data_IF_545292992138
#
_entry.id   IF_545292992138
#
_cell.length_a   1.000
_cell.length_b   1.000
_cell.length_c   1.000
_cell.angle_alpha   90.00
_cell.angle_beta   90.00
_cell.angle_gamma   90.00
#
_symmetry.space_group_name_H-M   'P 1'
#
loop_
_entity.id
_entity.type
_entity.pdbx_description
1 polymer ?
#
# COMPACT_ATOMS: atom_id res chain seq x y z
N UNK A 1 12.28 11.25 -4.35
CA UNK A 1 10.95 11.09 -4.40
C UNK A 1 10.02 11.74 -4.07
N UNK A 2 8.72 12.32 -5.06
CA UNK A 2 7.49 12.75 -4.03
C UNK A 2 7.11 12.01 -3.26
N UNK A 3 7.20 12.47 -1.81
CA UNK A 3 6.45 12.09 -0.59
C UNK A 3 4.67 11.60 -1.21
N UNK A 4 4.43 10.81 -0.85
CA UNK A 4 3.29 10.35 -1.03
C UNK A 4 2.30 9.64 -0.05
N UNK A 5 0.94 10.08 0.00
CA UNK A 5 0.02 10.25 0.88
C UNK A 5 -0.19 8.32 1.08
N UNK A 6 -0.13 7.77 2.06
CA UNK A 6 -0.66 6.10 2.12
C UNK A 6 -1.66 5.81 3.39
N UNK A 7 -2.54 4.60 3.40
CA UNK A 7 -3.23 4.22 4.19
C UNK A 7 -2.92 2.70 4.10
N UNK A 8 -2.48 2.17 5.32
CA UNK A 8 -2.21 0.98 5.54
C UNK A 8 -3.51 0.43 6.28
N UNK A 9 -3.95 -0.83 5.57
CA UNK A 9 -5.63 -1.28 6.09
C UNK A 9 -6.19 -0.20 6.10
N UNK A 10 -6.96 0.30 4.54
CA UNK A 10 -8.25 1.33 5.07
C UNK A 10 -9.61 1.00 5.63
N UNK A 11 -9.99 1.28 6.26
CA UNK A 11 -11.33 1.59 7.19
C UNK A 11 -11.17 0.87 8.50
N UNK A 12 -9.55 0.98 8.84
CA UNK A 12 -9.29 0.54 10.66
C UNK A 12 -8.32 1.70 10.87
N UNK A 13 -8.35 2.44 12.22
CA UNK A 13 -7.93 2.70 12.73
C UNK A 13 -7.75 2.67 14.57
N UNK A 14 -6.89 2.48 14.88
CA UNK A 14 -5.32 1.91 14.51
C UNK A 14 -5.43 0.97 13.52
N UNK A 15 -4.17 0.89 12.41
CA UNK A 15 -3.87 0.20 11.36
C UNK A 15 -3.26 -1.55 12.43
N UNK A 16 -3.71 -2.06 13.01
CA UNK A 16 -3.30 -3.44 13.70
C UNK A 16 -3.48 -4.37 12.94
N UNK A 17 -2.21 -5.08 12.73
CA UNK A 17 -2.00 -6.12 11.95
C UNK A 17 -1.24 -7.44 12.60
N UNK A 18 -1.30 -8.65 12.53
CA UNK A 18 -1.05 -9.65 12.48
C UNK A 18 -0.11 -10.09 11.58
N UNK A 19 1.46 -9.78 11.70
CA UNK A 19 2.40 -10.48 10.44
C UNK A 19 2.86 -11.68 11.14
N UNK A 20 2.20 -12.67 10.47
CA UNK A 20 2.37 -14.04 11.09
C UNK A 20 2.26 -15.08 9.47
N UNK A 21 2.93 -14.38 8.36
CA UNK A 21 2.89 -15.02 6.66
C UNK A 21 2.00 -16.07 6.28
N UNK A 22 0.99 -15.66 6.62
CA UNK A 22 -0.12 -16.31 6.47
C UNK A 22 -1.59 -15.70 5.18
N UNK A 23 -1.26 -14.12 5.69
CA UNK A 23 -1.98 -13.09 4.51
C UNK A 23 -1.74 -12.17 4.02
N UNK A 24 -2.15 -10.86 3.58
CA UNK A 24 -2.07 -9.78 2.94
C UNK A 24 -2.31 -8.67 3.72
N UNK A 25 -1.64 -7.31 3.36
CA UNK A 25 -2.13 -6.35 4.05
C UNK A 25 -2.40 -5.45 2.62
N UNK A 26 -3.59 -4.80 2.88
CA UNK A 26 -4.16 -3.92 1.82
C UNK A 26 -3.57 -2.68 2.25
N UNK A 27 -3.33 -2.05 1.38
CA UNK A 27 -2.38 -0.88 1.39
C UNK A 27 -3.02 0.31 0.18
N UNK A 28 -3.30 1.29 0.72
CA UNK A 28 -4.51 2.34 -0.24
C UNK A 28 -2.71 3.63 -0.65
N UNK A 29 -2.31 3.85 -1.88
CA UNK A 29 -1.69 5.02 -2.18
C UNK A 29 -2.71 6.22 -2.71
N UNK A 30 -3.18 7.13 -1.71
CA UNK A 30 -4.03 8.34 -1.64
C UNK A 30 -3.84 9.29 -2.91
N UNK A 31 -5.36 9.38 -3.85
CA UNK A 31 -4.80 10.42 -4.80
C UNK A 31 -5.08 12.23 -3.96
N UNK A 32 -4.48 12.95 -4.41
CA UNK A 32 -4.73 14.27 -3.52
C UNK A 32 -4.66 15.17 -4.69
N UNK A 33 -4.88 16.59 -4.87
CA UNK A 33 -4.59 17.66 -5.18
C UNK A 33 -3.36 17.59 -6.49
N UNK A 34 -2.13 16.98 -5.68
CA UNK A 34 -0.90 17.02 -6.41
C UNK A 34 -0.84 15.97 -6.93
N UNK A 35 -0.93 14.76 -6.84
CA UNK A 35 -1.10 13.78 -6.85
C UNK A 35 -1.25 12.47 -7.60
N UNK A 36 -1.36 11.75 -8.47
CA UNK A 36 -2.45 10.84 -8.78
C UNK A 36 -2.05 10.15 -9.14
N UNK A 37 -2.71 8.89 -7.95
CA UNK A 37 -2.76 7.80 -7.77
C UNK A 37 -2.40 6.59 -8.67
N UNK A 38 -3.39 6.68 -9.69
CA UNK A 38 -3.36 5.97 -11.57
C UNK A 38 -2.47 6.33 -11.89
N UNK A 39 -1.55 7.00 -11.50
CA UNK A 39 -0.10 6.59 -12.43
C UNK A 39 1.08 5.82 -11.72
N UNK A 40 0.45 5.30 -10.74
CA UNK A 40 1.27 4.26 -10.02
C UNK A 40 1.71 3.06 -10.59
N UNK A 41 2.49 2.25 -10.83
CA UNK A 41 2.98 0.78 -11.47
C UNK A 41 2.60 0.04 -10.10
N UNK A 42 1.74 -0.69 -10.02
CA UNK A 42 0.89 -1.64 -8.37
C UNK A 42 2.01 -2.58 -8.70
N UNK A 43 2.81 -3.31 -9.74
CA UNK A 43 4.10 -4.17 -10.09
C UNK A 43 5.11 -3.63 -8.87
N UNK A 44 5.45 -2.37 -8.94
CA UNK A 44 6.71 -1.70 -7.93
C UNK A 44 6.64 -1.58 -6.91
N UNK A 45 5.15 -1.59 -6.46
CA UNK A 45 4.87 -0.96 -5.17
C UNK A 45 5.62 -1.96 -3.85
N UNK A 46 6.51 -2.02 -3.16
CA UNK A 46 6.38 -2.58 -1.73
C UNK A 46 6.10 -2.11 -0.51
N UNK A 47 6.31 -2.55 0.49
CA UNK A 47 6.04 -1.89 2.04
C UNK A 47 6.80 -2.76 3.09
N UNK A 48 8.05 -1.84 3.64
CA UNK A 48 9.20 -2.51 3.69
C UNK A 48 10.23 -3.27 3.09
N UNK A 49 10.13 -3.48 1.87
CA UNK A 49 10.34 -4.71 0.76
C UNK A 49 9.27 -5.78 0.74
N UNK A 50 8.42 -6.13 1.14
CA UNK A 50 7.27 -6.86 0.82
C UNK A 50 7.21 -6.37 0.10
N UNK A 51 6.77 -7.53 -1.28
CA UNK A 51 6.26 -7.01 -2.80
C UNK A 51 4.64 -7.30 -2.87
N UNK A 52 3.75 -6.99 -3.79
CA UNK A 52 2.45 -6.95 -3.82
C UNK A 52 2.17 -8.85 -4.41
N UNK A 53 1.16 -8.71 -3.97
CA UNK A 53 0.42 -10.17 -4.34
C UNK A 53 -0.01 -10.01 -5.41
N UNK A 54 -0.11 -10.58 -6.59
CA UNK A 54 -0.41 -10.89 -8.06
C UNK A 54 -1.47 -11.53 -8.04
N UNK A 55 -3.21 -11.30 -8.16
CA UNK A 55 -3.87 -11.92 -8.43
C UNK A 55 -4.59 -12.77 -9.26
N UNK A 56 -3.80 -14.26 -9.24
CA UNK A 56 -4.03 -15.49 -10.01
C UNK A 56 -3.25 -15.11 -11.44
N UNK A 57 -4.22 -15.81 -12.58
CA UNK A 57 -3.86 -15.63 -14.07
C UNK A 57 -4.21 -14.26 -14.54
N UNK A 58 -5.12 -13.34 -13.72
CA UNK A 58 -5.56 -11.78 -14.26
C UNK A 58 -3.95 -11.34 -14.59
N UNK A 59 -2.60 -11.27 -13.95
CA UNK A 59 -2.01 -10.51 -14.03
C UNK A 59 -2.39 -8.72 -13.52
N UNK A 60 -3.39 -9.02 -12.45
CA UNK A 60 -3.62 -7.30 -11.99
C UNK A 60 -2.70 -7.52 -10.74
N UNK A 61 -2.36 -6.60 -10.34
CA UNK A 61 -1.45 -6.30 -8.76
C UNK A 61 -2.24 -5.03 -7.85
N UNK A 62 -3.28 -4.67 -8.49
CA UNK A 62 -4.12 -3.87 -7.68
C UNK A 62 -5.56 -3.64 -8.42
N UNK A 63 -6.28 -2.14 -7.76
CA UNK A 63 -7.59 -1.93 -7.75
C UNK A 63 -7.73 -0.39 -7.32
N UNK A 64 -7.99 0.50 -8.50
CA UNK A 64 -8.56 1.79 -8.11
C UNK A 64 -9.90 2.21 -7.16
N UNK A 65 -10.02 2.55 -6.19
CA UNK A 65 -10.46 2.46 -5.03
C UNK A 65 -11.17 3.91 -4.23
N UNK A 66 -12.48 4.59 -4.23
CA UNK A 66 -12.27 5.69 -3.08
C UNK A 66 -11.97 5.09 -1.88
N UNK A 67 -10.90 5.01 -0.91
CA UNK A 67 -11.02 4.32 0.08
C UNK A 67 -11.48 5.46 1.43
N UNK A 68 -10.92 6.99 1.23
CA UNK A 68 -11.62 7.60 2.14
C UNK A 68 -12.21 8.82 2.18
N UNK A 69 -12.64 8.21 0.73
CA UNK A 69 -14.39 8.83 0.38
C UNK A 69 -14.41 10.70 0.56
N UNK A 70 -13.77 11.25 -0.32
CA UNK A 70 -13.46 12.51 -0.62
C UNK A 70 -13.66 12.76 -1.97
N UNK A 71 -13.90 11.35 -2.99
CA UNK A 71 -14.59 11.15 -4.54
C UNK A 71 -13.37 11.58 -5.52
N UNK A 72 -12.07 11.29 -5.28
CA UNK A 72 -11.30 10.33 -6.15
C UNK A 72 -10.98 8.75 -5.81
N UNK A 73 -10.17 8.40 -6.84
CA UNK A 73 -9.48 7.15 -6.59
C UNK A 73 -8.47 6.76 -5.91
N UNK A 74 -8.34 5.85 -5.23
CA UNK A 74 -6.68 5.88 -4.84
C UNK A 74 -6.49 4.58 -5.36
N UNK A 75 -5.33 4.22 -5.04
CA UNK A 75 -4.26 2.80 -5.74
C UNK A 75 -4.39 2.08 -4.90
N UNK A 76 -5.10 0.99 -4.46
CA UNK A 76 -5.15 -0.22 -3.71
C UNK A 76 -4.62 -1.67 -4.26
N UNK A 77 -3.31 -2.19 -3.50
CA UNK A 77 -2.71 -2.80 -3.81
C UNK A 77 -2.88 -3.79 -2.26
N UNK A 78 -2.83 -5.18 -2.64
CA UNK A 78 -2.52 -6.04 -1.94
C UNK A 78 -1.21 -6.67 -1.39
N UNK A 79 -0.46 -6.36 -0.61
CA UNK A 79 0.98 -6.68 -0.25
C UNK A 79 1.27 -8.08 0.87
N UNK A 80 1.67 -8.77 0.57
CA UNK A 80 2.52 -10.38 1.13
C UNK A 80 2.60 -9.81 2.17
N UNK A 81 2.48 -10.63 3.06
CA UNK A 81 2.75 -10.83 4.58
C UNK A 81 4.12 -11.68 4.60
N UNK A 82 4.79 -11.40 4.83
CA UNK A 82 6.27 -12.27 4.71
C UNK A 82 7.00 -11.98 6.27
N UNK A 83 5.81 -11.30 7.16
CA UNK A 83 6.21 -11.12 9.04
C UNK A 83 7.37 -9.66 9.01
N UNK A 84 7.64 -9.23 7.41
CA UNK A 84 8.98 -7.80 7.57
C UNK A 84 7.98 -6.84 8.94
N UNK A 85 7.43 -6.90 8.22
CA UNK A 85 6.61 -6.28 9.57
C UNK A 85 6.60 -5.92 11.08
N UNK A 86 6.69 -7.80 11.57
CA UNK A 86 6.80 -7.62 12.91
C UNK A 86 7.85 -6.74 13.49
N UNK A 87 7.38 -6.52 14.73
CA UNK A 87 8.30 -5.34 15.85
C UNK A 87 8.03 -3.74 14.94
N UNK A 88 7.64 -3.47 14.22
CA UNK A 88 7.25 -1.97 13.95
C UNK A 88 6.64 -1.23 14.47
N UNK A 89 6.72 0.45 14.17
CA UNK A 89 5.53 0.91 14.49
C UNK A 89 5.29 1.86 13.31
N UNK A 90 5.80 1.74 12.56
CA UNK A 90 5.37 2.79 11.18
C UNK A 90 6.36 1.62 10.20
N UNK A 91 5.64 1.74 9.07
CA UNK A 91 5.57 0.78 7.79
C UNK A 91 6.08 1.99 6.57
N UNK A 92 7.26 1.37 6.11
CA UNK A 92 7.46 2.70 4.83
C UNK A 92 6.54 2.14 3.14
N UNK A 93 6.30 2.44 2.26
CA UNK A 93 5.58 1.95 1.19
C UNK A 93 6.65 2.84 -0.15
N UNK A 94 7.20 1.64 -0.54
CA UNK A 94 8.46 2.63 -1.92
C UNK A 94 7.57 1.72 -3.36
N UNK A 95 8.16 2.71 -4.34
CA UNK A 95 7.33 2.23 -5.98
C UNK A 95 7.57 3.50 -6.99
N UNK A 96 7.59 2.93 -7.83
CA UNK A 96 7.60 3.65 -9.02
C UNK A 96 5.89 3.90 -10.13
N UNK A 97 6.05 5.15 -10.61
CA UNK A 97 5.19 5.42 -11.40
C UNK A 97 5.40 5.07 -12.94
N UNK A 98 4.33 4.76 -13.45
CA UNK A 98 4.20 4.22 -14.63
C UNK A 98 5.39 4.57 -15.85
N UNK A 99 5.82 6.26 -15.51
CA UNK A 99 6.46 7.20 -16.37
C UNK A 99 8.18 6.74 -15.32
N UNK A 100 8.42 5.78 -14.66
CA UNK A 100 9.44 5.72 -14.02
C UNK A 100 10.34 6.55 -12.78
N UNK A 101 9.13 7.43 -12.21
CA UNK A 101 9.23 8.34 -10.97
C UNK A 101 8.90 7.26 -9.64
N UNK A 102 10.42 7.10 -8.95
CA UNK A 102 9.98 6.71 -7.67
C UNK A 102 9.15 7.70 -6.63
N UNK A 103 8.41 6.71 -5.92
CA UNK A 103 7.26 7.58 -5.13
C UNK A 103 7.71 6.43 -2.84
N UNK A 104 7.41 7.63 -2.32
CA UNK A 104 7.59 6.89 -0.87
C UNK A 104 6.52 7.64 0.01
N UNK A 105 6.01 6.45 0.63
CA UNK A 105 4.96 6.89 1.58
C UNK A 105 5.02 6.69 2.78
N UNK A 106 4.50 6.69 3.91
CA UNK A 106 4.41 5.92 5.27
C UNK A 106 3.46 5.91 6.04
N UNK A 107 3.01 4.86 6.96
CA UNK A 107 2.11 4.97 7.74
C UNK A 107 2.22 4.42 9.38
N UNK A 108 1.31 4.74 10.06
CA UNK A 108 1.65 4.17 11.25
C UNK A 108 1.00 2.41 11.56
N UNK A 109 1.05 1.93 12.51
CA UNK A 109 1.00 0.18 12.37
C UNK A 109 0.90 -0.02 14.28
N UNK A 110 -0.33 -0.93 14.61
CA UNK A 110 -0.13 -1.28 15.73
C UNK A 110 0.09 -3.14 15.47
N UNK A 111 1.04 -3.76 16.38
CA UNK A 111 1.41 -5.42 15.53
C UNK A 111 0.79 -5.96 16.81
N UNK A 112 -0.44 -6.87 16.72
CA UNK A 112 -1.20 -7.38 17.20
C UNK A 112 -1.01 -9.14 17.62
N UNK A 113 -0.77 -9.79 18.68
CA UNK A 113 -0.88 -11.32 18.32
C UNK A 113 -1.55 -11.62 17.18
#
# INVERSE_FOLDING_TARGET
SPEVNINIKPGSDPNCINPDGHGVIPVATLTTDTFDAATVDPFSVTLEGSTVRVKGKSGNAGSLEDVDADGDLDLVVQIMDDTLLAGKDTAILEGLTFGGLPIRGSDSICIVP
#
